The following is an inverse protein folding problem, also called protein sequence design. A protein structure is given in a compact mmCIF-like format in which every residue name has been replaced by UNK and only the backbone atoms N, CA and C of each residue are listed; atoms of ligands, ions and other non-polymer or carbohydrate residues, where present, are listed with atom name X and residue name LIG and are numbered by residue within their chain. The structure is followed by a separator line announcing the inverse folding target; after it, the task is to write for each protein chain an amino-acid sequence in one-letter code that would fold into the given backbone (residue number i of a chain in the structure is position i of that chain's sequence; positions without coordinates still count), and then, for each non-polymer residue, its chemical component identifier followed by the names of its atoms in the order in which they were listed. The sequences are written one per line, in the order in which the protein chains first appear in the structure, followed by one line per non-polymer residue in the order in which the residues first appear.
data_IF_775262387333
#
_entry.id   IF_775262387333
#
_cell.length_a   1.000
_cell.length_b   1.000
_cell.length_c   1.000
_cell.angle_alpha   90.00
_cell.angle_beta   90.00
_cell.angle_gamma   90.00
#
_symmetry.space_group_name_H-M   'P 1'
#
loop_
_entity.id
_entity.type
_entity.pdbx_description
1 polymer ?
#
# COMPACT_ATOMS: atom_id res chain seq x y z
N UNK A 1 16.34 26.97 -36.21
CA UNK A 1 15.78 26.62 -34.89
C UNK A 1 14.41 25.95 -34.53
N UNK A 2 13.85 24.75 -35.09
CA UNK A 2 13.56 24.09 -35.28
C UNK A 2 13.64 22.37 -34.50
N UNK A 3 15.32 22.40 -34.72
CA UNK A 3 15.55 21.21 -34.21
C UNK A 3 15.70 20.92 -32.69
N UNK A 4 16.15 22.45 -31.99
CA UNK A 4 15.70 22.69 -30.27
C UNK A 4 14.60 21.83 -29.76
N UNK A 5 13.27 22.05 -30.37
CA UNK A 5 11.66 22.03 -29.94
C UNK A 5 12.03 20.22 -29.92
N UNK A 6 12.08 19.88 -31.09
CA UNK A 6 11.73 18.34 -31.00
C UNK A 6 12.98 17.44 -30.39
N UNK A 7 14.15 17.88 -29.64
CA UNK A 7 15.12 17.33 -28.61
C UNK A 7 13.91 17.72 -27.29
N UNK A 8 13.67 18.63 -27.48
CA UNK A 8 13.31 18.70 -25.91
C UNK A 8 12.17 18.19 -25.61
N UNK A 9 10.91 18.07 -26.88
CA UNK A 9 9.83 17.54 -27.15
C UNK A 9 9.85 15.70 -26.62
N UNK A 10 11.35 15.31 -27.46
CA UNK A 10 11.54 13.90 -27.36
C UNK A 10 12.12 13.73 -25.50
N UNK A 11 12.69 14.33 -24.78
CA UNK A 11 13.00 14.57 -23.54
C UNK A 11 11.91 13.94 -22.97
N UNK A 12 10.98 15.39 -23.13
CA UNK A 12 10.01 15.65 -22.22
C UNK A 12 8.82 13.68 -22.18
N UNK A 13 9.09 13.24 -23.46
CA UNK A 13 8.00 11.96 -23.36
C UNK A 13 8.84 11.02 -22.58
N UNK A 14 10.11 10.89 -23.04
CA UNK A 14 11.29 9.66 -22.44
C UNK A 14 10.95 9.93 -21.06
N UNK A 15 11.13 10.92 -20.19
CA UNK A 15 11.05 11.46 -18.68
C UNK A 15 9.63 11.08 -18.71
N UNK A 16 8.55 11.35 -19.22
CA UNK A 16 6.61 10.93 -19.18
C UNK A 16 6.76 9.01 -18.91
N UNK A 17 7.75 8.69 -20.07
CA UNK A 17 7.23 7.00 -20.31
C UNK A 17 7.69 6.39 -18.65
N UNK A 18 9.50 7.01 -18.36
CA UNK A 18 10.21 6.33 -17.43
C UNK A 18 9.25 6.79 -15.85
N UNK A 19 9.09 7.51 -15.66
CA UNK A 19 7.64 8.42 -14.94
C UNK A 19 6.44 7.13 -14.45
N UNK A 20 6.02 6.94 -15.71
CA UNK A 20 5.41 6.15 -15.50
C UNK A 20 4.86 4.83 -15.30
N UNK A 21 6.05 4.29 -15.95
CA UNK A 21 7.13 3.16 -15.65
C UNK A 21 6.95 2.61 -14.42
N UNK A 22 7.80 3.88 -13.46
CA UNK A 22 7.80 3.54 -11.87
C UNK A 22 7.13 3.47 -11.22
N UNK A 23 6.04 4.72 -11.76
CA UNK A 23 4.61 4.95 -11.04
C UNK A 23 3.86 3.17 -11.19
N UNK A 24 4.17 2.53 -12.21
CA UNK A 24 3.41 1.00 -12.50
C UNK A 24 3.94 0.12 -11.77
N UNK A 25 5.43 0.18 -11.36
CA UNK A 25 6.04 -0.66 -10.98
C UNK A 25 5.73 -0.93 -9.53
N UNK A 26 5.97 0.44 -8.45
CA UNK A 26 5.62 0.52 -7.65
C UNK A 26 4.40 0.65 -7.09
N UNK A 27 2.78 0.68 -7.70
CA UNK A 27 1.83 0.14 -7.87
C UNK A 27 1.76 -1.44 -7.41
N UNK A 28 2.35 -1.92 -8.78
CA UNK A 28 2.52 -3.73 -8.85
C UNK A 28 3.74 -4.18 -6.99
N UNK A 29 4.33 -3.29 -6.66
CA UNK A 29 4.85 -3.68 -5.33
C UNK A 29 4.30 -3.77 -4.46
N UNK A 30 3.38 -2.61 -4.59
CA UNK A 30 2.15 -2.98 -3.06
C UNK A 30 1.37 -3.50 -3.46
N UNK A 31 1.02 -3.98 -4.49
CA UNK A 31 -0.27 -4.84 -4.57
C UNK A 31 0.26 -6.34 -3.93
N UNK A 32 1.69 -7.12 -4.60
CA UNK A 32 2.37 -7.93 -3.49
C UNK A 32 2.03 -7.61 -2.16
N UNK A 33 2.62 -6.54 -1.38
CA UNK A 33 2.82 -6.08 -0.30
C UNK A 33 1.29 -6.40 0.41
N UNK A 34 0.08 -5.83 -0.23
CA UNK A 34 -1.42 -5.67 0.68
C UNK A 34 -1.58 -7.25 0.09
N UNK A 35 -1.21 -8.11 -0.53
CA UNK A 35 -1.75 -9.68 -0.74
C UNK A 35 -1.00 -10.48 0.43
N UNK A 36 0.32 -10.07 0.75
CA UNK A 36 1.15 -11.32 1.58
C UNK A 36 0.58 -10.07 3.28
N UNK A 37 0.03 -9.23 3.43
CA UNK A 37 -0.56 -8.77 4.31
C UNK A 37 -2.14 -9.08 4.96
N UNK A 38 -2.58 -9.47 3.31
CA UNK A 38 -4.10 -9.42 3.92
C UNK A 38 -4.13 -11.46 4.42
N UNK A 39 -2.71 -12.07 3.85
CA UNK A 39 -2.90 -13.16 4.22
C UNK A 39 -2.23 -13.36 5.63
N UNK A 40 -1.63 -12.61 6.28
CA UNK A 40 -1.18 -12.43 7.78
C UNK A 40 -2.06 -12.10 8.55
N UNK A 41 -3.10 -11.38 8.15
CA UNK A 41 -4.51 -10.98 9.11
C UNK A 41 -5.42 -12.18 8.56
N UNK A 42 -5.25 -12.96 7.80
CA UNK A 42 -6.41 -14.16 7.50
C UNK A 42 -5.97 -14.89 8.47
N UNK A 43 -4.59 -14.98 8.56
CA UNK A 43 -3.38 -16.10 9.69
C UNK A 43 -4.35 -15.76 11.63
N UNK A 44 -4.00 -14.41 11.93
CA UNK A 44 -4.67 -13.93 13.01
C UNK A 44 -5.95 -14.33 13.16
N UNK A 45 -6.96 -13.48 12.53
CA UNK A 45 -8.51 -14.05 12.15
C UNK A 45 -8.93 -15.57 12.51
N UNK A 46 -8.05 -16.05 11.91
CA UNK A 46 -8.24 -17.36 12.52
C UNK A 46 -7.70 -18.25 13.87
N UNK A 47 -6.40 -17.59 13.74
CA UNK A 47 -6.08 -17.91 15.06
C UNK A 47 -6.94 -17.52 16.45
N UNK A 48 -7.57 -16.51 16.21
CA UNK A 48 -8.42 -15.77 17.46
C UNK A 48 -9.44 -16.10 17.11
N UNK A 49 -10.28 -16.06 16.04
CA UNK A 49 -11.77 -16.61 15.99
C UNK A 49 -12.10 -15.30 15.46
N UNK A 50 -11.53 -14.07 15.40
CA UNK A 50 -11.85 -12.83 15.17
C UNK A 50 -11.52 -11.94 14.06
N UNK A 51 -12.58 -10.96 13.24
CA UNK A 51 -12.27 -10.81 12.16
C UNK A 51 -11.57 -9.55 12.75
N UNK A 52 -10.32 -8.49 12.29
CA UNK A 52 -9.17 -7.71 11.79
C UNK A 52 -10.00 -6.36 12.66
N UNK A 53 -11.45 -6.30 11.98
CA UNK A 53 -11.45 -4.98 12.22
C UNK A 53 -12.59 -4.82 13.65
N UNK A 54 -12.79 -5.98 13.75
CA UNK A 54 -13.49 -6.47 15.24
C UNK A 54 -12.66 -5.77 16.21
N UNK A 55 -10.79 -6.61 16.39
CA UNK A 55 -9.84 -6.82 16.83
C UNK A 55 -9.58 -5.79 16.80
N UNK A 56 -9.25 -4.66 15.88
CA UNK A 56 -8.46 -3.51 15.72
C UNK A 56 -9.46 -2.21 17.17
N UNK A 57 -10.72 -2.18 16.92
CA UNK A 57 -12.08 -1.37 17.70
C UNK A 57 -11.30 -2.12 18.96
N UNK A 58 -11.80 -3.43 19.11
CA UNK A 58 -11.08 -3.59 21.32
C UNK A 58 -10.11 -3.34 21.21
N UNK A 59 -8.94 -3.37 20.36
CA UNK A 59 -7.79 -2.99 20.57
C UNK A 59 -7.49 -1.47 21.57
N UNK A 60 -7.90 -0.78 20.00
CA UNK A 60 -8.25 0.74 20.59
C UNK A 60 -8.78 0.95 21.94
N UNK A 61 -9.80 0.49 22.36
CA UNK A 61 -10.62 0.39 23.22
C UNK A 61 -9.83 0.09 25.15
N UNK A 62 -8.74 -0.49 24.69
CA UNK A 62 -7.88 -0.88 25.83
C UNK A 62 -8.54 -2.50 26.17
N UNK A 63 -9.07 -2.75 25.65
CA UNK A 63 -10.14 -4.04 26.29
C UNK A 63 -9.53 -5.23 25.76
N UNK A 64 -8.09 -5.64 24.89
CA UNK A 64 -7.35 -6.55 24.61
C UNK A 64 -6.12 -6.42 25.34
N UNK A 65 -5.75 -7.86 26.06
CA UNK A 65 -4.59 -8.26 26.59
C UNK A 65 -3.31 -7.68 25.89
N UNK A 66 -1.67 -7.05 26.90
CA UNK A 66 -0.74 -7.42 26.45
C UNK A 66 -0.01 -8.22 26.11
N UNK A 67 -0.87 -9.23 24.45
CA UNK A 67 -0.41 -9.87 23.71
C UNK A 67 0.69 -9.23 22.68
N UNK A 68 1.57 -9.89 22.57
CA UNK A 68 2.39 -9.70 21.22
C UNK A 68 1.86 -9.67 20.03
N UNK A 69 1.10 -10.31 20.14
CA UNK A 69 0.87 -11.06 18.33
C UNK A 69 -0.86 -10.08 18.22
N UNK A 70 -0.99 -9.49 19.37
CA UNK A 70 -2.03 -7.89 18.90
C UNK A 70 -1.37 -7.15 18.60
N UNK A 71 -0.17 -6.70 18.83
CA UNK A 71 0.68 -5.51 18.43
C UNK A 71 1.02 -6.13 17.05
N UNK A 72 1.63 -7.54 16.33
CA UNK A 72 2.09 -7.68 14.76
C UNK A 72 0.89 -7.26 14.40
N UNK A 73 -0.78 -7.79 15.11
CA UNK A 73 -1.76 -7.49 14.13
C UNK A 73 -2.18 -6.07 13.89
N UNK A 74 -2.40 -5.52 15.00
CA UNK A 74 -2.70 -4.11 14.62
C UNK A 74 -1.72 -3.51 13.62
N UNK A 75 -0.13 -4.01 13.71
CA UNK A 75 0.96 -3.02 13.13
C UNK A 75 0.66 -3.81 11.72
N UNK A 76 0.05 -5.02 11.69
CA UNK A 76 -0.39 -5.52 9.80
C UNK A 76 -1.15 -4.72 9.17
N UNK A 77 -2.03 -4.28 10.47
CA UNK A 77 -3.56 -3.63 9.85
C UNK A 77 -3.23 -2.20 9.00
N UNK A 78 -2.62 -1.58 10.21
CA UNK A 78 -1.63 -0.49 9.67
C UNK A 78 -1.58 0.20 9.14
N UNK A 79 -0.09 -1.06 8.10
CA UNK A 79 0.23 -0.99 7.27
C UNK A 79 -0.15 -1.39 6.15
N UNK A 80 -1.53 -2.02 6.20
CA UNK A 80 -2.18 -2.50 5.69
C UNK A 80 -2.75 -0.88 4.73
N UNK A 81 -3.58 -0.34 5.84
CA UNK A 81 -3.99 1.01 5.19
C UNK A 81 -3.15 2.17 4.68
N UNK A 82 -1.97 2.27 5.14
CA UNK A 82 -1.11 3.07 4.97
C UNK A 82 -0.84 2.83 3.22
N UNK A 83 -0.26 1.42 2.95
CA UNK A 83 0.12 0.78 1.40
C UNK A 83 -1.37 1.10 0.69
N UNK A 84 -2.88 1.13 1.45
CA UNK A 84 -4.11 1.29 0.51
C UNK A 84 -4.14 3.24 0.06
N UNK A 85 -3.89 3.37 1.17
CA UNK A 85 -3.96 5.00 0.74
C UNK A 85 -2.49 5.68 -0.39
N UNK A 86 -1.26 5.16 0.19
CA UNK A 86 -0.34 5.24 -0.94
C UNK A 86 -0.48 4.70 -2.29
N UNK A 87 -1.30 3.52 -2.50
CA UNK A 87 -1.83 2.84 -3.79
C UNK A 87 -2.68 4.12 -4.27
N UNK A 88 -3.81 4.82 -3.41
CA UNK A 88 -4.46 5.43 -4.20
C UNK A 88 -4.08 6.99 -4.04
N UNK A 89 -3.25 7.56 -3.89
CA UNK A 89 -2.74 8.47 -5.07
C UNK A 89 -1.37 8.13 -5.37
N UNK A 90 -0.94 7.33 -5.93
CA UNK A 90 -0.34 6.97 -6.93
C UNK A 90 -1.10 7.03 -8.05
N UNK A 91 -2.49 6.16 -7.93
CA UNK A 91 -3.56 6.07 -9.02
C UNK A 91 -3.96 7.01 -9.28
N UNK A 92 -4.07 8.46 -8.32
CA UNK A 92 -4.37 9.71 -8.84
C UNK A 92 -3.84 10.10 -9.52
N UNK A 93 -2.46 9.92 -9.42
CA UNK A 93 -1.12 10.35 -10.44
C UNK A 93 -1.12 10.24 -11.88
N UNK A 94 -1.92 9.01 -11.85
CA UNK A 94 -1.76 8.63 -13.00
C UNK A 94 -3.28 9.00 -14.22
N UNK A 95 -4.32 9.54 -13.38
CA UNK A 95 -5.51 10.01 -14.22
C UNK A 95 -5.09 11.15 -14.94
#
# INVERSE_FOLDING_TARGET
MGLDVDKINNTEQMVKRVVLKTLLAKVEEINRTVEDLKKSLGYFEKKYGMATETFYQEFIQGILDDNMDFFEWKATKDMLDELKIEKEALLGVLK
#
